data_IF_577503877949
#
_entry.id   IF_577503877949
#
_cell.length_a   1.000
_cell.length_b   1.000
_cell.length_c   1.000
_cell.angle_alpha   90.00
_cell.angle_beta   90.00
_cell.angle_gamma   90.00
#
_symmetry.space_group_name_H-M   'P 1'
#
loop_
_entity.id
_entity.type
_entity.pdbx_description
1 polymer ?
#
# COMPACT_ATOMS: atom_id res chain seq x y z
N UNK A 1 25.01 -2.17 13.29
CA UNK A 1 24.67 -3.19 12.42
C UNK A 1 23.78 -1.83 11.51
N UNK A 2 24.50 -1.84 10.17
CA UNK A 2 23.56 -1.17 9.25
C UNK A 2 21.92 -1.53 8.92
N UNK A 3 21.02 -0.92 9.39
CA UNK A 3 19.81 -1.81 8.76
C UNK A 3 19.61 -1.46 6.73
N UNK A 4 19.49 -2.24 5.76
CA UNK A 4 19.53 -1.85 4.52
C UNK A 4 18.44 -2.20 4.51
N UNK A 5 17.32 -0.77 3.32
CA UNK A 5 15.84 -1.01 3.24
C UNK A 5 15.51 0.19 4.11
N UNK A 6 14.07 -0.44 4.11
CA UNK A 6 12.97 -0.03 4.85
C UNK A 6 12.50 -0.83 6.33
N UNK A 7 12.30 0.10 7.37
CA UNK A 7 12.39 -0.94 8.47
C UNK A 7 10.43 -1.12 8.36
N UNK A 8 10.65 -2.47 8.45
CA UNK A 8 9.20 -2.99 9.08
C UNK A 8 7.84 -2.41 9.59
N UNK A 9 8.98 -1.52 10.43
CA UNK A 9 7.80 -0.42 11.23
C UNK A 9 6.98 0.79 10.46
N UNK A 10 7.91 1.55 9.47
CA UNK A 10 8.09 2.68 8.59
C UNK A 10 6.81 2.35 7.58
N UNK A 11 5.96 3.16 7.21
CA UNK A 11 5.25 3.04 5.69
C UNK A 11 6.05 3.70 4.88
N UNK A 12 6.32 3.04 3.44
CA UNK A 12 6.41 3.85 2.06
C UNK A 12 5.73 4.64 1.84
N UNK A 13 6.15 5.85 1.49
CA UNK A 13 5.46 7.13 0.62
C UNK A 13 5.71 6.67 -0.51
N UNK A 14 4.97 6.84 -1.62
CA UNK A 14 4.72 7.07 -3.21
C UNK A 14 3.83 7.58 -3.88
N UNK A 15 4.84 8.25 -5.32
CA UNK A 15 4.50 9.57 -5.59
C UNK A 15 3.91 9.32 -7.06
N UNK A 16 2.64 9.12 -7.54
CA UNK A 16 1.98 9.03 -8.54
C UNK A 16 1.50 10.75 -9.90
N UNK A 17 2.53 10.44 -10.88
CA UNK A 17 2.14 12.23 -11.08
C UNK A 17 1.36 11.97 -12.70
N UNK A 18 0.16 12.51 -13.00
CA UNK A 18 -0.84 12.70 -14.42
C UNK A 18 -0.55 13.81 -15.08
N UNK A 19 -0.81 13.94 -16.09
CA UNK A 19 -1.37 15.09 -16.80
C UNK A 19 -2.23 14.95 -17.27
N UNK A 20 -3.55 15.58 -16.83
CA UNK A 20 -4.96 15.76 -17.03
C UNK A 20 -5.16 15.89 -18.98
N UNK A 21 -6.07 15.73 -19.37
CA UNK A 21 -6.32 15.96 -20.92
C UNK A 21 -7.77 16.91 -20.04
N UNK A 22 -8.31 17.68 -21.21
CA UNK A 22 -9.18 18.49 -21.05
C UNK A 22 -10.77 17.88 -20.49
N UNK A 23 -10.87 18.71 -19.13
CA UNK A 23 -11.95 18.03 -18.23
C UNK A 23 -12.25 16.41 -17.72
N UNK A 24 -10.91 16.33 -17.71
CA UNK A 24 -10.59 15.00 -17.25
C UNK A 24 -10.64 14.49 -15.74
N UNK A 25 -11.69 13.83 -15.54
CA UNK A 25 -12.14 13.65 -13.93
C UNK A 25 -11.49 12.27 -13.24
N UNK A 26 -11.38 11.25 -13.87
CA UNK A 26 -11.28 10.21 -13.66
C UNK A 26 -9.51 9.98 -13.71
N UNK A 27 -8.54 9.39 -13.31
CA UNK A 27 -7.41 9.00 -13.11
C UNK A 27 -7.28 7.50 -12.98
N UNK A 28 -6.28 6.93 -13.28
CA UNK A 28 -6.13 5.14 -13.07
C UNK A 28 -4.98 5.15 -14.56
N UNK A 29 -4.80 3.59 -13.76
CA UNK A 29 -3.39 3.23 -14.51
C UNK A 29 -1.99 3.51 -14.57
N UNK A 30 -1.21 3.35 -15.78
CA UNK A 30 -0.22 4.08 -15.55
C UNK A 30 0.31 5.77 -15.28
N UNK A 31 1.02 6.08 -14.36
CA UNK A 31 1.58 7.64 -14.51
C UNK A 31 1.88 8.14 -15.45
N UNK A 32 2.57 9.35 -15.64
CA UNK A 32 4.27 9.16 -16.52
C UNK A 32 4.85 9.11 -16.50
N UNK A 33 5.44 8.16 -15.42
CA UNK A 33 6.79 7.19 -15.17
C UNK A 33 6.44 5.99 -15.83
N UNK A 34 5.28 5.53 -16.17
CA UNK A 34 4.88 3.81 -16.15
C UNK A 34 4.75 3.48 -15.11
N UNK A 35 4.24 3.75 -13.84
CA UNK A 35 3.81 3.40 -12.70
C UNK A 35 2.20 2.84 -12.31
N UNK A 36 1.92 2.25 -12.21
CA UNK A 36 0.28 2.23 -12.41
C UNK A 36 -0.35 2.42 -10.70
N UNK A 37 -1.43 3.43 -10.69
CA UNK A 37 -1.67 3.73 -9.59
C UNK A 37 -2.14 2.98 -8.74
N UNK A 38 -2.15 2.45 -7.37
CA UNK A 38 -2.48 1.32 -6.45
C UNK A 38 -2.24 2.09 -4.94
N UNK A 39 -3.41 2.10 -4.30
CA UNK A 39 -3.10 2.81 -2.69
C UNK A 39 -4.64 1.70 -2.29
N UNK A 40 -3.66 1.20 -0.29
CA UNK A 40 -5.01 0.01 0.38
C UNK A 40 -6.05 0.77 0.43
N UNK A 41 -6.17 2.09 1.05
CA UNK A 41 -7.45 2.62 1.33
C UNK A 41 -7.49 4.33 0.46
N UNK A 42 -8.28 4.94 0.61
CA UNK A 42 -8.66 6.48 0.25
C UNK A 42 -8.52 7.25 1.45
N UNK A 43 -8.51 6.98 2.75
CA UNK A 43 -7.36 7.56 3.93
C UNK A 43 -5.93 7.81 3.93
N UNK A 44 -5.05 6.87 3.04
CA UNK A 44 -3.98 6.69 2.82
C UNK A 44 -3.49 7.57 1.41
N UNK A 45 -4.35 8.19 1.02
CA UNK A 45 -4.06 8.97 -0.26
C UNK A 45 -3.97 10.29 0.21
N UNK A 46 -3.34 11.04 -0.67
CA UNK A 46 -3.60 12.87 -0.90
C UNK A 46 -3.39 13.07 -2.17
N UNK A 47 -4.36 14.00 -2.91
CA UNK A 47 -4.50 14.39 -4.11
C UNK A 47 -4.05 15.80 -4.36
N UNK A 48 -3.21 16.47 -5.34
CA UNK A 48 -2.67 17.72 -5.50
C UNK A 48 -2.89 17.90 -7.12
N UNK A 49 -3.52 19.10 -6.87
CA UNK A 49 -4.22 19.74 -8.36
C UNK A 49 -3.32 20.87 -8.98
N UNK A 50 -2.40 20.58 -9.33
CA UNK A 50 -1.14 22.09 -9.63
C UNK A 50 -0.41 22.43 -8.54
N UNK A 51 -0.04 21.75 -7.83
CA UNK A 51 0.52 21.56 -6.42
C UNK A 51 -0.62 22.14 -5.27
N UNK A 52 -1.67 22.14 -5.55
CA UNK A 52 -2.67 22.83 -4.25
C UNK A 52 -3.23 21.10 -3.73
N UNK A 53 -3.01 21.07 -2.70
CA UNK A 53 -4.11 19.83 -2.20
C UNK A 53 -5.10 19.96 -1.64
N UNK A 54 -6.17 18.95 -2.56
CA UNK A 54 -7.38 18.91 -2.99
C UNK A 54 -7.65 18.25 -1.17
N UNK A 55 -8.98 18.79 -0.03
CA UNK A 55 -9.60 17.97 0.40
C UNK A 55 -10.17 16.49 0.13
N UNK A 56 -11.01 15.89 0.99
CA UNK A 56 -11.16 14.60 0.63
C UNK A 56 -12.59 14.55 0.02
N UNK A 57 -13.71 15.75 -0.13
CA UNK A 57 -15.09 15.63 -0.42
C UNK A 57 -14.75 16.69 -2.00
N UNK A 58 -13.58 16.62 -3.01
CA UNK A 58 -13.02 17.19 -4.00
C UNK A 58 -12.53 16.21 -4.59
N UNK A 59 -12.85 15.12 -3.99
CA UNK A 59 -12.40 13.83 -5.11
C UNK A 59 -12.99 12.53 -4.46
N UNK A 60 -13.22 11.19 -5.10
CA UNK A 60 -13.12 10.04 -4.68
C UNK A 60 -12.28 9.25 -4.81
N UNK A 61 -12.01 8.02 -3.65
CA UNK A 61 -11.02 7.40 -4.05
C UNK A 61 -11.10 5.66 -2.78
N UNK A 62 -12.07 5.26 -3.68
CA UNK A 62 -12.77 4.08 -3.12
C UNK A 62 -12.31 2.58 -4.06
N UNK A 63 -11.61 2.80 -4.75
CA UNK A 63 -11.29 1.56 -5.40
C UNK A 63 -10.48 0.96 -5.38
N UNK A 64 -9.21 1.81 -4.83
CA UNK A 64 -7.46 1.20 -4.73
C UNK A 64 -6.79 1.19 -5.46
N UNK A 65 -7.26 1.83 -7.09
CA UNK A 65 -6.69 2.12 -8.49
C UNK A 65 -6.97 2.95 -9.38
N UNK A 66 -8.22 3.69 -8.75
CA UNK A 66 -8.70 5.01 -9.20
C UNK A 66 -8.92 6.10 -8.34
N UNK A 67 -8.38 7.51 -9.38
CA UNK A 67 -9.10 8.87 -8.34
C UNK A 67 -9.75 9.25 -9.04
N UNK A 68 -11.26 9.73 -8.98
CA UNK A 68 -12.20 10.77 -9.51
C UNK A 68 -12.61 11.80 -9.11
N UNK A 69 -12.44 13.08 -9.59
CA UNK A 69 -12.09 14.37 -9.46
C UNK A 69 -13.61 14.85 -9.49
N UNK A 70 -14.06 15.39 -8.32
CA UNK A 70 -15.46 16.24 -8.63
C UNK A 70 -15.48 16.90 -9.31
N UNK A 71 -14.61 17.95 -10.04
CA UNK A 71 -14.68 18.77 -10.49
C UNK A 71 -13.13 18.43 -11.88
N UNK A 72 -13.70 18.46 -13.20
CA UNK A 72 -13.05 17.91 -14.17
C UNK A 72 -11.10 19.07 -14.13
N UNK A 73 -10.57 18.49 -14.23
CA UNK A 73 -9.58 19.19 -14.38
C UNK A 73 -8.79 19.84 -15.66
N UNK A 74 -8.00 20.72 -16.26
CA UNK A 74 -8.08 21.45 -17.48
C UNK A 74 -6.86 20.61 -18.11
N UNK A 75 -7.12 21.09 -19.35
CA UNK A 75 -5.68 20.25 -20.51
C UNK A 75 -4.18 20.54 -19.80
N UNK A 76 -3.44 19.91 -19.49
CA UNK A 76 -2.20 20.26 -19.35
C UNK A 76 -1.98 20.23 -17.50
N UNK A 77 -3.21 20.28 -16.56
CA UNK A 77 -2.81 20.24 -15.48
C UNK A 77 -2.42 19.37 -14.90
N UNK A 78 -1.26 19.42 -13.50
CA UNK A 78 -0.84 18.36 -12.95
C UNK A 78 -1.86 17.96 -12.15
N UNK A 79 -1.87 16.50 -11.94
CA UNK A 79 -1.95 16.05 -10.95
C UNK A 79 -1.71 14.53 -10.13
N UNK A 80 -0.87 14.79 -8.67
CA UNK A 80 -0.25 14.10 -8.61
C UNK A 80 -0.66 13.36 -7.02
N UNK A 81 -0.86 12.18 -7.02
CA UNK A 81 -1.82 11.34 -5.68
C UNK A 81 -0.21 10.95 -5.13
N UNK A 82 -0.30 11.40 -3.77
CA UNK A 82 0.96 10.75 -2.69
C UNK A 82 0.07 9.41 -1.95
N UNK A 83 0.99 8.15 -2.14
CA UNK A 83 0.15 7.47 -1.23
C UNK A 83 0.86 6.60 -0.21
N UNK A 84 0.68 6.39 0.61
CA UNK A 84 0.96 6.09 2.14
C UNK A 84 0.98 4.56 2.33
N UNK A 85 1.87 3.75 2.15
CA UNK A 85 1.59 2.34 2.27
C UNK A 85 2.00 1.51 3.52
N UNK A 86 1.15 1.00 4.71
CA UNK A 86 1.31 0.82 5.95
C UNK A 86 1.82 -0.45 5.92
N UNK A 87 3.03 -0.41 6.37
CA UNK A 87 3.64 -2.11 6.08
C UNK A 87 2.34 -2.52 7.47
N UNK A 88 2.00 -3.55 7.20
CA UNK A 88 1.05 -4.69 7.98
C UNK A 88 1.66 -5.96 8.40
N UNK A 89 2.06 -5.97 9.02
CA UNK A 89 2.96 -7.46 9.60
C UNK A 89 1.83 -8.33 9.54
N UNK A 90 2.44 -9.32 8.85
CA UNK A 90 0.94 -10.33 8.54
C UNK A 90 0.70 -11.36 10.20
N UNK A 91 0.14 -12.35 10.19
CA UNK A 91 -0.21 -13.47 11.03
C UNK A 91 0.91 -13.96 11.19
N UNK A 92 2.02 -13.30 11.77
CA UNK A 92 3.46 -14.26 11.85
C UNK A 92 3.91 -14.64 13.02
N UNK A 93 4.36 -15.91 13.59
CA UNK A 93 4.99 -15.86 15.12
C UNK A 93 6.48 -14.96 14.74
N UNK A 94 6.27 -14.55 16.40
CA UNK A 94 7.69 -14.03 16.73
C UNK A 94 9.08 -15.01 17.15
N UNK A 95 10.19 -14.75 16.70
CA UNK A 95 10.74 -15.48 16.33
C UNK A 95 11.99 -15.14 17.67
N UNK A 96 11.54 -14.73 18.38
CA UNK A 96 12.59 -14.21 19.73
C UNK A 96 11.28 -14.61 21.20
N UNK A 97 9.78 -14.31 20.89
CA UNK A 97 8.49 -14.34 21.72
C UNK A 97 8.66 -16.01 21.62
N UNK A 98 7.81 -16.30 20.55
CA UNK A 98 7.48 -17.86 19.95
C UNK A 98 6.09 -17.49 19.83
N UNK A 99 5.41 -17.96 19.80
CA UNK A 99 3.74 -17.82 19.72
C UNK A 99 2.96 -19.35 18.91
N UNK A 100 1.77 -19.49 18.96
CA UNK A 100 1.19 -20.25 18.49
C UNK A 100 0.28 -19.88 17.14
N UNK A 101 0.34 -21.08 15.99
CA UNK A 101 -0.70 -21.14 15.39
C UNK A 101 -1.75 -21.93 15.44
N UNK A 102 -3.05 -21.24 15.07
CA UNK A 102 -4.59 -21.37 15.16
C UNK A 102 -5.20 -22.47 14.05
N UNK A 103 -4.08 -22.47 13.36
CA UNK A 103 -4.55 -23.79 11.73
C UNK A 103 -3.17 -24.79 11.67
N UNK A 104 -3.49 -25.35 10.94
CA UNK A 104 -1.77 -26.37 10.29
C UNK A 104 -1.01 -25.71 10.14
N UNK A 105 -0.13 -26.24 9.99
CA UNK A 105 1.53 -25.63 9.77
C UNK A 105 1.74 -26.69 8.56
N UNK A 106 1.96 -26.08 7.57
CA UNK A 106 2.65 -27.36 5.74
C UNK A 106 4.10 -26.51 6.21
N UNK A 107 5.16 -27.84 6.01
CA UNK A 107 6.19 -27.24 5.42
C UNK A 107 6.62 -28.20 4.70
N UNK A 108 7.16 -27.75 3.51
CA UNK A 108 7.83 -28.09 2.16
C UNK A 108 9.07 -28.67 2.63
N UNK A 109 9.96 -28.58 3.62
CA UNK A 109 11.03 -29.26 3.64
C UNK A 109 11.10 -29.65 5.06
N UNK A 110 12.19 -29.73 5.70
CA UNK A 110 12.64 -30.48 7.06
C UNK A 110 12.17 -29.62 8.10
N UNK A 111 11.95 -30.17 9.40
CA UNK A 111 11.34 -29.53 10.46
C UNK A 111 12.79 -30.34 11.39
N UNK A 112 13.41 -28.78 12.26
CA UNK A 112 14.42 -29.08 12.74
C UNK A 112 13.80 -28.49 14.58
N UNK A 113 14.00 -29.44 15.36
CA UNK A 113 13.44 -29.18 16.86
C UNK A 113 14.90 -29.25 17.49
N UNK A 114 15.03 -27.96 18.64
CA UNK A 114 16.43 -28.26 19.12
C UNK A 114 15.94 -28.60 20.47
N UNK A 115 14.38 -28.65 20.70
CA UNK A 115 14.30 -29.29 22.25
C UNK A 115 13.95 -30.65 21.68
N UNK A 116 12.63 -30.91 23.27
CA UNK A 116 12.24 -32.29 23.25
C UNK A 116 10.44 -31.66 22.37
N UNK A 117 10.07 -32.17 21.28
CA UNK A 117 9.06 -31.90 21.05
C UNK A 117 7.82 -32.56 21.15
N UNK A 118 6.49 -31.95 21.88
CA UNK A 118 5.17 -32.68 22.31
C UNK A 118 4.47 -32.59 21.37
N UNK A 119 4.15 -33.91 21.00
CA UNK A 119 2.58 -34.44 20.39
C UNK A 119 1.49 -34.36 21.38
N UNK A 120 0.47 -33.81 21.23
CA UNK A 120 -0.92 -33.80 22.17
C UNK A 120 -1.89 -34.56 20.79
N UNK A 121 -2.38 -35.70 21.23
CA UNK A 121 -3.92 -35.94 20.43
C UNK A 121 -3.10 -36.77 19.36
N UNK A 122 -3.70 -37.14 18.10
CA UNK A 122 -3.28 -38.26 17.34
C UNK A 122 -3.15 -37.55 15.36
#
# INVERSE_FOLDING_TARGET
MAYIGTSPTQGVRRIYNYTATASQTSFSGNDTLGISLAYADGAYIDVYQNGVLLIPTDYVATTGTTVVLDTGAAVNDTVQMVVYDVFSVGDSVSQSAGGNFAGDVGMGGTLAVTGVPTFTGR
#
